data_IF_891397413060
#
_entry.id   IF_891397413060
#
_cell.length_a   1.000
_cell.length_b   1.000
_cell.length_c   1.000
_cell.angle_alpha   90.00
_cell.angle_beta   90.00
_cell.angle_gamma   90.00
#
_symmetry.space_group_name_H-M   'P 1'
#
loop_
_entity.id
_entity.type
_entity.pdbx_description
1 polymer ?
#
# COMPACT_ATOMS: atom_id res chain seq x y z
N UNK A 1 -26.81 -30.57 11.92
CA UNK A 1 -26.60 -29.41 10.99
C UNK A 1 -26.03 -28.01 12.23
N UNK A 2 -25.39 -27.80 12.63
CA UNK A 2 -24.71 -27.02 13.60
C UNK A 2 -23.31 -26.55 13.20
N UNK A 3 -23.05 -27.14 11.95
CA UNK A 3 -21.61 -26.39 11.62
C UNK A 3 -21.04 -25.63 10.48
N UNK A 4 -22.73 -25.25 10.01
CA UNK A 4 -22.90 -24.07 9.10
C UNK A 4 -22.47 -22.71 9.44
N UNK A 5 -23.16 -22.10 10.27
CA UNK A 5 -23.38 -21.14 11.07
C UNK A 5 -22.02 -20.32 11.43
N UNK A 6 -20.73 -20.78 11.99
CA UNK A 6 -19.39 -20.29 12.36
C UNK A 6 -18.44 -19.95 10.64
N UNK A 7 -19.06 -19.91 9.68
CA UNK A 7 -18.38 -19.68 8.41
C UNK A 7 -18.55 -18.05 8.12
N UNK A 8 -19.56 -17.55 8.14
CA UNK A 8 -20.40 -16.57 7.75
C UNK A 8 -19.97 -15.11 8.82
N UNK A 9 -19.65 -15.93 9.75
CA UNK A 9 -19.46 -13.82 10.97
C UNK A 9 -17.50 -13.64 10.69
N UNK A 10 -16.85 -14.05 9.59
CA UNK A 10 -15.25 -13.89 9.16
C UNK A 10 -14.74 -13.25 8.32
N UNK A 11 -16.41 -13.01 7.53
CA UNK A 11 -15.99 -12.00 6.12
C UNK A 11 -16.21 -10.67 6.23
N UNK A 12 -16.66 -10.20 7.58
CA UNK A 12 -16.77 -8.83 7.50
C UNK A 12 -15.44 -7.44 8.09
N UNK A 13 -14.40 -8.15 7.58
CA UNK A 13 -12.93 -7.20 7.83
C UNK A 13 -12.24 -6.94 6.90
N UNK A 14 -12.95 -7.15 5.63
CA UNK A 14 -11.94 -7.08 4.50
C UNK A 14 -12.13 -4.92 4.39
N UNK A 15 -11.97 -4.20 4.95
CA UNK A 15 -11.91 -2.55 4.64
C UNK A 15 -10.68 -2.53 4.09
N UNK A 16 -10.38 -2.16 3.01
CA UNK A 16 -9.10 -2.02 2.18
C UNK A 16 -8.75 -0.23 2.73
N UNK A 17 -7.97 -0.49 3.76
CA UNK A 17 -7.35 1.55 4.18
C UNK A 17 -6.40 2.28 2.82
N UNK A 18 -7.13 3.12 2.94
CA UNK A 18 -6.41 3.96 1.76
C UNK A 18 -5.91 5.35 2.56
N UNK A 19 -4.35 5.43 2.94
CA UNK A 19 -3.55 6.36 3.57
C UNK A 19 -2.88 7.25 2.50
N UNK A 20 -3.21 8.49 2.13
CA UNK A 20 -2.29 9.71 1.95
C UNK A 20 -1.15 9.71 2.62
N UNK A 21 -0.03 9.77 1.79
CA UNK A 21 1.21 9.94 2.54
C UNK A 21 2.72 10.67 1.31
N UNK A 22 3.42 11.10 2.06
CA UNK A 22 3.83 11.96 1.54
C UNK A 22 5.38 11.01 1.80
N UNK A 23 5.60 10.89 0.26
CA UNK A 23 7.31 10.27 -0.12
C UNK A 23 8.37 10.51 -0.66
N UNK A 24 9.28 10.31 -0.35
CA UNK A 24 10.77 9.86 -1.00
C UNK A 24 11.18 9.31 -1.54
N UNK A 25 11.71 8.47 -2.75
CA UNK A 25 12.36 7.39 -3.67
C UNK A 25 14.20 7.47 -2.60
N UNK A 26 14.80 6.50 -1.69
CA UNK A 26 15.55 6.56 -1.14
C UNK A 26 16.72 5.09 -1.80
N UNK A 27 15.99 4.14 -1.98
CA UNK A 27 16.37 2.85 -3.16
C UNK A 27 15.96 2.82 -4.21
N UNK A 28 16.22 1.84 -4.77
CA UNK A 28 15.82 0.97 -6.08
C UNK A 28 14.44 0.79 -5.94
N UNK A 29 13.95 0.19 -4.61
CA UNK A 29 12.72 0.23 -4.55
C UNK A 29 12.15 0.46 -3.15
N UNK A 30 12.62 1.62 -2.40
CA UNK A 30 12.46 1.64 -0.99
C UNK A 30 12.45 3.50 -1.00
N UNK A 31 10.96 4.03 -0.67
CA UNK A 31 10.67 5.00 -0.46
C UNK A 31 10.64 5.31 0.98
N UNK A 32 10.64 6.26 1.36
CA UNK A 32 10.51 6.76 3.18
C UNK A 32 9.72 7.68 3.33
N UNK A 33 8.41 7.72 4.38
CA UNK A 33 7.58 8.53 4.50
C UNK A 33 8.14 10.15 5.77
N UNK A 34 7.32 10.72 5.52
CA UNK A 34 8.00 12.14 6.35
C UNK A 34 7.56 11.46 8.07
N UNK A 35 7.48 10.51 7.90
CA UNK A 35 6.86 10.13 9.66
C UNK A 35 8.31 8.83 9.70
N UNK A 36 9.49 8.99 8.76
CA UNK A 36 10.49 7.61 9.08
C UNK A 36 9.51 6.54 9.01
N UNK A 37 9.13 6.10 8.44
CA UNK A 37 8.66 4.62 7.64
C UNK A 37 8.75 4.36 5.83
N UNK A 38 9.32 3.13 6.37
CA UNK A 38 9.81 2.76 5.00
C UNK A 38 8.99 1.81 4.31
N UNK A 39 8.76 2.05 3.53
CA UNK A 39 7.51 1.05 2.31
C UNK A 39 8.72 0.62 1.05
N UNK A 40 8.90 -0.67 1.38
CA UNK A 40 9.60 -1.57 0.42
C UNK A 40 8.67 -1.95 -0.93
N UNK A 41 9.03 -1.77 -1.70
CA UNK A 41 7.84 -2.14 -3.47
C UNK A 41 8.40 -3.60 -4.06
N UNK A 42 8.37 -3.96 -4.70
CA UNK A 42 8.42 -5.41 -5.35
C UNK A 42 9.54 -4.97 -6.47
N UNK A 43 8.89 -4.19 -7.67
CA UNK A 43 9.79 -3.25 -8.65
C UNK A 43 9.19 -2.61 -8.84
N UNK A 44 9.41 -0.93 -8.98
CA UNK A 44 8.73 0.16 -8.85
C UNK A 44 9.95 0.69 -9.45
N UNK A 45 9.71 1.73 -10.37
CA UNK A 45 10.96 2.55 -10.96
C UNK A 45 9.91 4.00 -10.80
N UNK A 46 9.12 4.69 -10.29
CA UNK A 46 8.75 5.71 -9.97
C UNK A 46 9.54 6.08 -9.33
N UNK A 47 10.29 7.13 -10.02
CA UNK A 47 11.21 8.36 -9.30
C UNK A 47 10.72 9.75 -8.51
N UNK A 48 10.29 9.34 -7.67
CA UNK A 48 9.89 11.02 -6.42
C UNK A 48 11.11 11.26 -5.46
N UNK A 49 11.65 12.49 -5.80
CA UNK A 49 12.23 13.06 -4.51
C UNK A 49 11.43 13.90 -3.13
N UNK A 50 10.14 13.53 -2.63
CA UNK A 50 9.08 13.98 -2.44
C UNK A 50 7.65 14.48 -2.78
N UNK A 51 6.84 13.22 -3.37
CA UNK A 51 5.51 13.85 -3.57
C UNK A 51 4.07 13.11 -2.39
N UNK A 52 2.95 13.35 -2.90
CA UNK A 52 2.16 12.70 -2.17
C UNK A 52 1.70 11.34 -2.80
N UNK A 53 1.66 10.53 -2.27
CA UNK A 53 0.95 9.46 -2.89
C UNK A 53 -0.42 8.46 -1.77
N UNK A 54 -0.97 7.58 -2.61
CA UNK A 54 -1.88 6.87 -1.83
C UNK A 54 -0.86 5.80 -1.39
N UNK A 55 -1.04 4.87 -0.38
CA UNK A 55 -0.75 4.06 0.38
C UNK A 55 -1.95 2.87 0.30
N UNK A 56 -2.28 2.36 -0.21
CA UNK A 56 -2.86 1.04 -0.02
C UNK A 56 -2.34 -0.07 0.67
N UNK A 57 -2.89 -0.28 2.10
CA UNK A 57 -2.09 -1.43 2.96
C UNK A 57 -3.42 -2.07 4.27
N UNK A 58 -3.45 -3.45 3.38
CA UNK A 58 -3.77 -4.31 5.05
C UNK A 58 -2.88 -5.52 5.25
N UNK A 59 -2.89 -5.88 6.27
CA UNK A 59 -2.12 -6.62 6.83
C UNK A 59 -1.93 -8.34 6.16
N UNK A 60 -3.13 -8.18 5.51
CA UNK A 60 -3.46 -9.58 5.05
C UNK A 60 -3.74 -9.65 3.38
N UNK A 61 -3.68 -8.44 3.03
CA UNK A 61 -3.92 -8.69 1.13
C UNK A 61 -2.79 -9.03 0.80
N UNK A 62 -2.97 -8.84 -0.68
CA UNK A 62 -1.95 -9.25 -1.63
C UNK A 62 -2.35 -8.19 -2.58
N UNK A 63 -3.01 -6.98 -2.52
CA UNK A 63 -3.05 -6.24 -3.50
C UNK A 63 -2.57 -4.94 -2.54
N UNK A 64 -1.35 -4.92 -1.97
CA UNK A 64 -1.22 -3.76 -1.22
C UNK A 64 0.06 -3.20 -2.39
N UNK A 65 -0.84 -1.53 -2.33
CA UNK A 65 0.37 -0.83 -3.40
C UNK A 65 -0.16 0.76 -2.97
N UNK A 66 1.48 1.84 -3.41
CA UNK A 66 1.61 2.84 -3.55
C UNK A 66 1.21 3.59 -4.76
N UNK A 67 0.16 4.09 -4.69
CA UNK A 67 0.31 4.46 -5.70
C UNK A 67 0.54 6.40 -6.36
N UNK A 68 1.20 6.67 -7.12
CA UNK A 68 1.52 7.78 -7.60
C UNK A 68 0.36 8.71 -8.45
N UNK A 69 0.56 10.07 -8.91
CA UNK A 69 -0.28 10.44 -9.70
C UNK A 69 -1.31 10.34 -9.98
N UNK A 70 -2.29 10.12 -8.51
CA UNK A 70 -4.12 9.60 -9.15
C UNK A 70 -4.50 10.26 -9.60
N UNK A 71 -4.74 11.35 -9.66
CA UNK A 71 -5.40 12.70 -10.50
C UNK A 71 -5.39 12.44 -12.01
N UNK A 72 -4.08 11.98 -12.28
CA UNK A 72 -3.84 11.44 -14.25
C UNK A 72 -4.81 9.71 -14.53
N UNK A 73 -5.38 10.20 -15.50
CA UNK A 73 -5.61 8.98 -16.39
C UNK A 73 -5.41 7.84 -16.07
N UNK A 74 -3.79 7.60 -16.13
CA UNK A 74 -3.23 6.14 -15.91
C UNK A 74 -2.28 6.50 -14.63
N UNK A 75 -2.74 6.07 -13.34
CA UNK A 75 -1.78 6.96 -12.13
C UNK A 75 -0.41 5.87 -12.25
N UNK A 76 0.41 5.80 -11.37
CA UNK A 76 1.64 4.66 -11.49
C UNK A 76 1.79 4.32 -10.51
N UNK A 77 1.05 3.13 -9.92
CA UNK A 77 0.84 1.55 -9.26
C UNK A 77 2.75 0.88 -8.98
N UNK A 78 2.80 0.90 -7.62
CA UNK A 78 3.61 0.14 -7.34
C UNK A 78 3.44 -0.94 -6.59
N UNK A 79 3.88 -2.09 -6.31
CA UNK A 79 2.75 -3.37 -5.40
C UNK A 79 4.09 -3.39 -4.17
N UNK A 80 3.24 -3.19 -3.45
CA UNK A 80 4.31 -3.04 -1.88
C UNK A 80 4.64 -4.42 -1.58
N UNK A 81 5.67 -4.63 -1.23
CA UNK A 81 6.39 -6.19 -0.28
C UNK A 81 6.18 -5.92 1.04
N UNK A 82 6.17 -4.61 1.55
CA UNK A 82 6.37 -4.78 3.71
C UNK A 82 6.58 -2.82 3.83
N UNK A 83 5.91 -2.76 4.57
CA UNK A 83 6.39 -2.12 5.18
C UNK A 83 6.82 -1.82 6.79
N UNK A 84 8.00 -1.01 6.95
CA UNK A 84 8.91 -0.94 8.38
C UNK A 84 9.28 0.38 8.84
N UNK A 85 9.46 0.39 10.08
CA UNK A 85 10.56 1.47 10.99
C UNK A 85 11.90 1.12 11.42
#
# INVERSE_FOLDING_TARGET
MKFLFCLFVCLSFLNAELYKVYVKRVDSNLYRTSDEIFIETKFCYHYTYGSEAILKYDNYSYDNALIFDYDMTIPSKCDVKRIFK
#
